data_IF_744036066045
#
_entry.id   IF_744036066045
#
_cell.length_a   1.000
_cell.length_b   1.000
_cell.length_c   1.000
_cell.angle_alpha   90.00
_cell.angle_beta   90.00
_cell.angle_gamma   90.00
#
_symmetry.space_group_name_H-M   'P 1'
#
loop_
_entity.id
_entity.type
_entity.pdbx_description
1 polymer ?
#
# COMPACT_ATOMS: atom_id res chain seq x y z
N UNK A 1 11.00 -2.33 -39.25
CA UNK A 1 11.69 -3.55 -38.68
C UNK A 1 12.61 -2.25 -37.17
N UNK A 2 12.21 -2.77 -35.92
CA UNK A 2 13.01 -2.28 -34.96
C UNK A 2 13.78 -2.64 -35.04
N UNK A 3 15.45 -2.27 -34.53
CA UNK A 3 16.43 -3.10 -34.47
C UNK A 3 16.45 -3.17 -32.44
N UNK A 4 16.57 -3.98 -31.61
CA UNK A 4 16.47 -4.69 -30.51
C UNK A 4 18.16 -4.64 -29.93
N UNK A 5 18.59 -3.46 -29.57
CA UNK A 5 19.92 -2.92 -29.66
C UNK A 5 20.08 -3.49 -27.94
N UNK A 6 21.21 -4.62 -27.97
CA UNK A 6 21.76 -5.08 -27.22
C UNK A 6 22.05 -4.32 -25.99
N UNK A 7 21.96 -4.19 -24.84
CA UNK A 7 22.82 -3.18 -23.79
C UNK A 7 23.60 -3.81 -22.83
N UNK A 8 24.92 -3.75 -23.40
CA UNK A 8 25.94 -4.16 -22.07
C UNK A 8 25.37 -4.07 -20.66
N UNK A 9 26.06 -5.11 -20.06
CA UNK A 9 26.04 -4.95 -18.62
C UNK A 9 26.29 -3.97 -17.91
N UNK A 10 27.53 -3.17 -18.02
CA UNK A 10 28.15 -2.18 -17.77
C UNK A 10 27.18 -0.93 -17.88
N UNK A 11 26.73 -0.74 -18.94
CA UNK A 11 25.89 0.58 -19.32
C UNK A 11 24.63 0.67 -18.45
N UNK A 12 24.12 -0.88 -18.21
CA UNK A 12 22.92 -1.12 -17.21
C UNK A 12 23.43 -0.92 -15.90
N UNK A 13 24.34 -0.67 -15.13
CA UNK A 13 24.89 -0.86 -13.72
C UNK A 13 25.14 0.45 -13.76
N UNK A 14 25.85 1.66 -14.85
CA UNK A 14 25.45 3.26 -14.56
C UNK A 14 24.52 4.07 -14.65
N UNK A 15 23.58 3.27 -15.65
CA UNK A 15 22.06 3.89 -15.61
C UNK A 15 21.66 3.51 -13.64
N UNK A 16 21.86 2.57 -13.11
CA UNK A 16 21.10 2.09 -12.16
C UNK A 16 21.87 3.25 -10.74
N UNK A 17 23.10 3.84 -11.48
CA UNK A 17 23.56 4.45 -10.35
C UNK A 17 23.44 5.77 -10.51
N UNK A 18 23.57 6.33 -11.68
CA UNK A 18 23.10 7.53 -12.18
C UNK A 18 21.01 8.25 -12.15
N UNK A 19 20.31 6.52 -11.63
CA UNK A 19 18.93 6.99 -11.49
C UNK A 19 18.84 8.04 -10.17
N UNK A 20 18.29 9.01 -10.56
CA UNK A 20 18.09 10.46 -9.62
C UNK A 20 16.88 9.60 -8.74
N UNK A 21 17.30 9.72 -7.34
CA UNK A 21 16.14 8.96 -6.17
C UNK A 21 14.60 9.60 -6.80
N UNK A 22 14.12 9.08 -7.10
CA UNK A 22 12.56 9.46 -7.46
C UNK A 22 11.81 9.82 -5.99
N UNK A 23 11.86 11.12 -6.02
CA UNK A 23 11.51 11.65 -4.77
C UNK A 23 9.94 11.20 -4.59
N UNK A 24 9.54 10.74 -3.62
CA UNK A 24 7.63 10.56 -3.30
C UNK A 24 7.09 12.03 -3.76
N UNK A 25 6.29 11.48 -4.64
CA UNK A 25 5.53 12.71 -5.20
C UNK A 25 4.79 13.38 -3.95
N UNK A 26 4.86 14.53 -3.79
CA UNK A 26 4.05 15.38 -2.86
C UNK A 26 2.53 15.23 -3.08
N UNK A 27 1.64 14.16 -2.56
CA UNK A 27 0.10 14.22 -2.95
C UNK A 27 0.28 12.82 -3.33
N UNK A 28 1.26 11.47 -3.04
CA UNK A 28 1.05 10.69 -3.34
C UNK A 28 0.63 9.66 -2.42
N UNK A 29 -0.61 8.93 -2.77
CA UNK A 29 -1.45 8.40 -1.87
C UNK A 29 -0.37 6.95 -1.35
N UNK A 30 -0.70 6.65 -0.26
CA UNK A 30 -0.32 4.92 0.12
C UNK A 30 -1.16 3.84 0.36
N UNK A 31 -1.42 2.75 0.07
CA UNK A 31 -2.36 2.31 0.15
C UNK A 31 -2.35 1.09 1.67
N UNK A 32 -3.12 0.57 2.12
CA UNK A 32 -2.84 -0.16 3.55
C UNK A 32 -3.72 -0.86 3.68
N UNK A 33 -3.47 -2.42 4.14
CA UNK A 33 -4.23 -3.18 4.19
C UNK A 33 -4.70 -3.42 5.35
N UNK A 34 -6.33 -3.42 6.28
CA UNK A 34 -6.78 -3.74 7.44
C UNK A 34 -7.10 -4.69 7.01
N UNK A 35 -6.96 -5.76 8.13
CA UNK A 35 -7.84 -6.87 8.95
C UNK A 35 -7.81 -7.10 10.29
N UNK A 36 -8.87 -8.06 10.67
CA UNK A 36 -9.23 -8.17 12.20
C UNK A 36 -8.25 -9.62 12.12
N UNK A 37 -7.31 -9.60 13.16
CA UNK A 37 -6.64 -11.11 13.36
C UNK A 37 -6.27 -11.18 15.39
N UNK A 38 -7.05 -12.22 15.25
CA UNK A 38 -6.92 -12.55 17.18
C UNK A 38 -8.24 -10.99 17.78
N UNK A 39 -9.40 -10.88 17.26
CA UNK A 39 -9.61 -9.70 17.88
C UNK A 39 -9.28 -8.27 17.72
N UNK A 40 -8.07 -8.59 17.32
CA UNK A 40 -7.37 -7.36 16.75
C UNK A 40 -7.54 -6.49 15.66
N UNK A 41 -7.50 -5.02 15.35
CA UNK A 41 -7.26 -4.60 13.95
C UNK A 41 -6.17 -4.88 14.06
N UNK A 42 -5.54 -4.88 12.57
CA UNK A 42 -4.36 -4.94 12.40
C UNK A 42 -3.76 -4.56 11.29
N UNK A 43 -2.93 -2.93 10.89
CA UNK A 43 -2.62 -2.57 9.90
C UNK A 43 -1.46 -3.00 9.27
N UNK A 44 -1.58 -3.43 7.86
CA UNK A 44 -0.24 -3.87 7.12
C UNK A 44 0.38 -2.99 5.92
N UNK A 45 1.16 -2.41 5.47
CA UNK A 45 2.20 -1.63 4.33
C UNK A 45 2.37 -0.64 5.28
N UNK A 46 3.18 0.63 4.68
CA UNK A 46 2.29 1.19 3.48
C UNK A 46 2.93 0.75 2.04
N UNK A 47 2.21 0.36 0.99
CA UNK A 47 2.15 -0.13 -0.17
C UNK A 47 2.12 1.35 -1.42
N UNK A 48 2.73 1.20 -1.97
CA UNK A 48 3.09 2.12 -3.33
C UNK A 48 1.89 2.16 -3.98
N UNK A 49 1.41 1.09 -4.48
CA UNK A 49 0.37 0.91 -5.60
C UNK A 49 -1.27 -0.35 -4.93
N UNK A 50 -2.36 0.25 -5.58
CA UNK A 50 -3.38 -0.67 -4.84
C UNK A 50 -3.29 -2.43 -5.04
N UNK A 51 -2.55 -2.79 -6.11
CA UNK A 51 -2.64 -3.78 -6.67
C UNK A 51 -1.66 -4.55 -5.83
N UNK A 52 -0.71 -3.84 -5.71
CA UNK A 52 0.39 -4.22 -4.70
C UNK A 52 -0.18 -4.46 -3.64
N UNK A 53 -1.04 -4.02 -2.55
CA UNK A 53 -1.32 -4.01 -1.65
C UNK A 53 -2.54 -5.23 -1.61
N UNK A 54 -3.47 -5.27 -2.66
CA UNK A 54 -4.28 -6.36 -2.87
C UNK A 54 -4.03 -7.71 -2.91
N UNK A 55 -2.82 -8.21 -4.11
CA UNK A 55 -2.03 -9.25 -4.51
C UNK A 55 -1.18 -10.08 -3.09
N UNK A 56 -0.70 -8.70 -1.92
CA UNK A 56 0.10 -9.51 -1.04
C UNK A 56 -1.50 -9.62 0.16
N UNK A 57 -2.58 -8.89 0.23
CA UNK A 57 -3.79 -9.59 0.85
C UNK A 57 -4.16 -11.04 1.21
N UNK A 58 -4.66 -11.37 -1.02
CA UNK A 58 -4.74 -12.21 -0.95
C UNK A 58 -3.72 -13.62 -0.93
N UNK A 59 -2.20 -13.51 -0.74
CA UNK A 59 -1.64 -14.10 -1.07
C UNK A 59 -1.30 -14.72 0.66
N UNK A 60 -1.59 -13.91 1.82
CA UNK A 60 -1.00 -13.60 2.97
C UNK A 60 -2.06 -14.14 4.48
N UNK A 61 -3.18 -13.58 3.49
CA UNK A 61 -3.98 -13.68 5.01
C UNK A 61 -5.42 -14.13 4.91
N UNK A 62 -5.63 -15.33 5.28
CA UNK A 62 -6.76 -16.38 5.57
C UNK A 62 -7.58 -15.52 5.88
N UNK A 63 -7.84 -14.24 6.26
CA UNK A 63 -8.95 -12.97 6.79
C UNK A 63 -9.76 -11.97 6.40
N UNK A 64 -10.69 -11.98 6.54
CA UNK A 64 -11.50 -10.37 5.67
C UNK A 64 -10.70 -9.35 6.27
N UNK A 65 -9.85 -8.93 4.73
CA UNK A 65 -9.66 -8.11 4.71
C UNK A 65 -10.23 -6.43 3.82
N UNK A 66 -9.94 -5.37 4.38
CA UNK A 66 -9.80 -4.18 3.37
C UNK A 66 -8.49 -3.27 2.98
N UNK A 67 -8.47 -2.96 1.56
CA UNK A 67 -7.29 -2.24 1.62
C UNK A 67 -8.20 -0.85 1.33
N UNK A 68 -7.37 0.18 2.37
CA UNK A 68 -7.83 1.59 2.36
C UNK A 68 -6.69 2.41 1.71
N UNK A 69 -7.02 3.12 1.13
CA UNK A 69 -5.85 4.85 0.59
C UNK A 69 -6.07 5.73 2.06
N UNK A 70 -4.96 6.31 1.55
CA UNK A 70 -4.12 6.90 2.93
C UNK A 70 -3.73 8.39 2.39
N UNK A 71 -3.36 9.47 2.68
CA UNK A 71 -2.42 10.26 2.32
C UNK A 71 -1.10 10.32 2.74
N UNK A 72 -0.89 9.43 3.63
CA UNK A 72 0.29 9.50 4.60
C UNK A 72 0.70 8.04 4.34
N UNK A 73 2.40 7.94 4.55
CA UNK A 73 3.26 6.81 4.55
C UNK A 73 3.13 6.49 6.08
N UNK A 74 3.32 7.48 7.05
CA UNK A 74 3.49 7.04 8.69
C UNK A 74 2.36 6.55 9.24
N UNK A 75 2.64 5.49 9.49
CA UNK A 75 1.89 4.15 10.08
C UNK A 75 0.75 4.87 11.27
N UNK A 76 1.60 5.56 12.36
CA UNK A 76 0.82 6.03 13.23
C UNK A 76 -0.26 7.24 12.92
N UNK A 77 0.47 8.07 11.76
CA UNK A 77 -0.74 8.92 11.11
C UNK A 77 -1.99 8.17 10.18
N UNK A 78 -1.85 7.20 9.96
CA UNK A 78 -2.64 6.08 9.25
C UNK A 78 -3.32 5.91 9.90
N UNK A 79 -3.15 5.21 11.21
CA UNK A 79 -3.85 4.20 12.31
C UNK A 79 -4.59 5.58 13.10
N UNK A 80 -4.34 6.88 13.33
CA UNK A 80 -5.02 7.97 14.11
C UNK A 80 -6.02 8.09 12.67
N UNK A 81 -5.74 8.88 11.63
CA UNK A 81 -6.81 8.89 10.42
C UNK A 81 -8.02 7.27 10.36
N UNK A 82 -7.46 6.03 10.45
CA UNK A 82 -8.67 4.77 10.66
C UNK A 82 -9.63 5.09 11.84
N UNK A 83 -8.73 5.22 12.88
CA UNK A 83 -9.69 5.55 14.25
C UNK A 83 -10.44 6.70 14.00
N UNK A 84 -10.19 7.66 13.66
CA UNK A 84 -11.08 9.35 13.90
C UNK A 84 -12.37 8.72 12.38
N UNK A 85 -11.53 7.60 11.02
CA UNK A 85 -13.07 7.79 10.55
C UNK A 85 -13.67 6.69 11.19
N UNK A 86 -13.25 5.93 12.13
CA UNK A 86 -13.93 4.70 12.83
C UNK A 86 -14.87 5.07 13.72
N UNK A 87 -14.48 6.41 14.04
CA UNK A 87 -15.12 7.26 15.47
C UNK A 87 -16.00 7.56 14.42
N UNK A 88 -15.78 8.01 13.75
CA UNK A 88 -16.93 9.24 13.11
C UNK A 88 -17.69 8.33 12.03
N UNK A 89 -17.94 7.49 11.74
CA UNK A 89 -18.21 6.84 10.92
C UNK A 89 -19.18 5.32 11.87
N UNK A 90 -20.24 5.97 12.69
CA UNK A 90 -21.34 5.67 13.60
C UNK A 90 -22.27 5.12 13.10
N UNK A 91 -22.21 4.66 11.93
CA UNK A 91 -23.29 4.80 10.74
C UNK A 91 -23.51 4.05 9.70
N UNK A 92 -22.28 2.99 9.54
CA UNK A 92 -22.14 2.15 7.93
C UNK A 92 -21.14 1.38 7.49
N UNK A 93 -20.67 0.38 7.38
CA UNK A 93 -19.89 -0.76 6.16
C UNK A 93 -19.12 -0.85 6.70
N UNK A 94 -18.35 -0.92 7.47
CA UNK A 94 -17.34 -1.54 8.04
C UNK A 94 -17.11 -3.08 8.87
N UNK A 95 -18.48 -2.85 9.88
CA UNK A 95 -18.33 -3.69 10.79
C UNK A 95 -19.09 -4.92 10.52
N UNK A 96 -20.11 -4.87 9.19
CA UNK A 96 -20.83 -5.68 8.48
C UNK A 96 -19.90 -6.32 7.14
N UNK A 97 -18.86 -5.86 6.43
CA UNK A 97 -18.31 -6.40 5.54
C UNK A 97 -17.23 -7.51 5.90
N UNK A 98 -17.06 -7.98 7.26
CA UNK A 98 -16.55 -8.86 8.23
C UNK A 98 -16.96 -9.76 8.94
N UNK A 99 -18.28 -10.34 8.10
CA UNK A 99 -19.31 -11.29 8.56
C UNK A 99 -18.99 -13.03 7.86
#
# INVERSE_FOLDING_TARGET
MRRHRIVPAQELVDRAKNRKPVRPHIGQNWWYIVTKQNGRMVLLGPYSDAHEAESVAVEKLNTDYEVVQMATRDRAKATQMLRHKMLQGNGGNLGESLR
#
